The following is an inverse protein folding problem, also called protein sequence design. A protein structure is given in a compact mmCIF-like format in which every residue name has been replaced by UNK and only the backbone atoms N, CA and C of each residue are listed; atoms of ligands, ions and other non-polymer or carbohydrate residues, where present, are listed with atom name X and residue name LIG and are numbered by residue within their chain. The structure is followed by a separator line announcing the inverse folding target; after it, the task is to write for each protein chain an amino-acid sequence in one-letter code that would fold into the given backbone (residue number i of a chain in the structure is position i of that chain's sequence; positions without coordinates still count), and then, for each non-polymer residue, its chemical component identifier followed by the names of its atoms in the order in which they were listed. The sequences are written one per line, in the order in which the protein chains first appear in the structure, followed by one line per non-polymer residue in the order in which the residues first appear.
data_IF_375345065802
#
_entry.id   IF_375345065802
#
_cell.length_a   1.000
_cell.length_b   1.000
_cell.length_c   1.000
_cell.angle_alpha   90.00
_cell.angle_beta   90.00
_cell.angle_gamma   90.00
#
_symmetry.space_group_name_H-M   'P 1'
#
loop_
_entity.id
_entity.type
_entity.pdbx_description
1 polymer ?
#
# COMPACT_ATOMS: atom_id res chain seq x y z
N UNK A 1 29.31 2.46 -3.80
CA UNK A 1 28.66 1.74 -2.51
C UNK A 1 26.90 1.85 -3.30
N UNK A 2 26.49 0.95 -2.87
CA UNK A 2 25.21 0.32 -3.19
C UNK A 2 24.88 0.71 -1.83
N UNK A 3 23.35 1.46 -2.13
CA UNK A 3 22.41 1.41 -1.10
C UNK A 3 21.33 0.44 -0.78
N UNK A 4 22.28 -0.62 -0.03
CA UNK A 4 21.40 -1.97 0.47
C UNK A 4 20.10 -1.96 1.47
N UNK A 5 19.46 -0.83 1.60
CA UNK A 5 19.00 -0.38 2.61
C UNK A 5 17.37 0.08 2.79
N UNK A 6 17.01 0.21 1.81
CA UNK A 6 15.18 0.78 1.44
C UNK A 6 14.42 -0.62 1.97
N UNK A 7 14.18 -0.20 2.45
CA UNK A 7 13.30 -1.08 3.63
C UNK A 7 11.64 -1.11 2.73
N UNK A 8 11.72 -2.07 2.16
CA UNK A 8 10.17 -2.43 1.78
C UNK A 8 9.08 -2.81 2.97
N UNK A 9 8.40 -2.26 3.01
CA UNK A 9 7.06 -2.48 3.58
C UNK A 9 6.08 -2.44 2.35
N UNK A 10 4.81 -3.47 3.09
CA UNK A 10 3.95 -4.34 1.87
C UNK A 10 2.45 -4.07 2.69
N UNK A 11 1.55 -3.16 2.02
CA UNK A 11 0.19 -3.85 2.49
C UNK A 11 -0.94 -3.95 1.85
N UNK A 12 -1.38 -5.17 2.40
CA UNK A 12 -2.82 -5.73 1.61
C UNK A 12 -3.87 -5.95 2.34
N UNK A 13 -4.87 -5.01 1.47
CA UNK A 13 -6.51 -5.16 2.41
C UNK A 13 -6.75 -6.33 2.35
N UNK A 14 -7.36 -7.30 3.34
CA UNK A 14 -8.44 -8.37 3.25
C UNK A 14 -9.02 -8.23 4.37
N UNK A 15 -9.91 -7.71 4.70
CA UNK A 15 -11.31 -7.32 5.02
C UNK A 15 -12.54 -8.01 4.71
N UNK A 16 -12.92 -8.59 5.84
CA UNK A 16 -14.49 -9.35 5.49
C UNK A 16 -15.43 -8.61 4.89
N UNK A 17 -16.30 -8.44 3.89
CA UNK A 17 -17.62 -7.89 2.85
C UNK A 17 -18.34 -7.13 4.00
N UNK A 18 -18.16 -8.00 5.59
CA UNK A 18 -19.01 -6.52 6.47
C UNK A 18 -18.71 -5.73 6.64
N UNK A 19 -16.90 -5.74 6.69
CA UNK A 19 -15.90 -5.02 7.58
C UNK A 19 -15.63 -3.93 6.50
N UNK A 20 -16.19 -2.65 6.71
CA UNK A 20 -15.96 -1.49 5.61
C UNK A 20 -13.93 -0.73 5.72
N UNK A 21 -13.79 -0.44 6.80
CA UNK A 21 -12.79 -0.62 6.89
C UNK A 21 -11.73 -1.21 8.22
N UNK A 22 -10.07 -1.05 8.14
CA UNK A 22 -9.90 -0.76 9.23
C UNK A 22 -8.45 -0.25 9.56
N UNK A 23 -7.96 0.46 10.75
CA UNK A 23 -6.53 1.20 11.06
C UNK A 23 -6.20 0.77 12.07
N UNK A 24 -4.68 0.61 11.95
CA UNK A 24 -3.83 0.54 12.68
C UNK A 24 -3.11 1.95 12.78
N UNK A 25 -2.69 2.18 14.19
CA UNK A 25 -2.19 3.25 14.32
C UNK A 25 -0.24 3.07 15.13
N UNK A 26 0.34 3.96 15.05
CA UNK A 26 1.59 3.82 15.89
C UNK A 26 2.28 2.67 15.49
N UNK A 27 2.38 1.08 14.90
CA UNK A 27 2.82 0.31 14.46
C UNK A 27 4.40 0.54 14.33
N UNK A 28 4.94 0.08 15.14
CA UNK A 28 6.26 -0.29 14.70
C UNK A 28 7.01 -1.51 14.16
N UNK A 29 7.39 -0.86 12.75
CA UNK A 29 7.99 -1.80 11.28
C UNK A 29 9.15 -1.20 10.97
N UNK A 30 10.23 -2.04 11.25
CA UNK A 30 11.39 -2.15 11.36
C UNK A 30 12.39 -0.92 12.01
N UNK A 31 12.70 0.48 11.46
CA UNK A 31 13.27 1.70 12.14
C UNK A 31 12.18 2.36 11.65
N UNK A 32 10.85 2.06 11.78
CA UNK A 32 9.68 3.09 11.45
C UNK A 32 8.53 2.81 12.41
N UNK A 33 7.85 3.91 12.97
CA UNK A 33 6.57 4.11 13.17
C UNK A 33 5.38 4.22 12.16
N UNK A 34 4.60 3.76 11.66
CA UNK A 34 3.28 3.76 10.57
C UNK A 34 2.03 3.68 11.24
N UNK A 35 1.64 4.91 10.84
CA UNK A 35 -0.56 3.98 10.50
C UNK A 35 -0.74 3.75 8.68
N UNK A 36 -1.83 2.61 9.09
CA UNK A 36 -2.44 2.23 7.94
C UNK A 36 -3.68 2.16 7.86
N UNK A 37 -4.11 2.61 7.04
CA UNK A 37 -5.84 2.32 7.12
C UNK A 37 -5.97 2.10 5.60
N UNK A 38 -7.10 0.99 5.94
CA UNK A 38 -7.52 0.57 4.42
C UNK A 38 -9.16 0.63 4.70
N UNK A 39 -9.81 1.37 3.50
CA UNK A 39 -10.96 1.41 3.14
C UNK A 39 -11.49 0.56 1.93
N UNK A 40 -12.15 -0.83 2.64
CA UNK A 40 -12.50 -1.90 2.00
C UNK A 40 -11.22 -2.24 1.76
N UNK A 41 -11.34 -3.11 -0.05
CA UNK A 41 -10.33 -3.92 -0.50
C UNK A 41 -9.79 -2.99 -1.42
N UNK A 42 -10.38 -1.52 -1.82
CA UNK A 42 -9.76 -0.76 -2.78
C UNK A 42 -9.24 0.44 -2.48
N UNK A 43 -9.02 1.25 -1.22
CA UNK A 43 -7.79 1.71 -0.94
C UNK A 43 -6.99 1.93 0.57
N UNK A 44 -5.54 2.18 0.50
CA UNK A 44 -4.85 1.87 1.34
C UNK A 44 -4.32 3.53 1.79
N UNK A 45 -4.33 4.24 3.26
CA UNK A 45 -3.28 5.06 3.03
C UNK A 45 -2.52 4.52 4.47
N UNK A 46 -0.84 4.92 3.83
CA UNK A 46 -0.25 4.72 4.41
C UNK A 46 0.77 6.33 4.65
N UNK A 47 0.77 6.51 6.32
CA UNK A 47 1.50 7.58 6.94
C UNK A 47 2.91 6.38 7.49
N UNK A 48 4.42 7.53 7.36
CA UNK A 48 5.18 7.01 7.99
C UNK A 48 5.46 8.09 9.08
N UNK A 49 4.71 7.86 9.82
CA UNK A 49 5.19 8.56 11.37
C UNK A 49 6.39 9.56 11.98
N UNK A 50 6.83 7.85 11.41
CA UNK A 50 8.63 8.79 12.47
C UNK A 50 9.72 7.64 11.63
N UNK A 51 11.12 8.03 11.48
CA UNK A 51 12.07 7.03 10.98
C UNK A 51 12.45 7.66 9.47
N UNK A 52 13.33 6.81 9.00
CA UNK A 52 13.93 6.82 7.46
C UNK A 52 12.55 6.81 6.49
N UNK A 53 13.13 7.55 5.40
CA UNK A 53 12.09 7.50 4.49
C UNK A 53 12.00 5.44 3.85
N UNK A 54 10.80 5.15 3.86
CA UNK A 54 10.49 3.44 3.09
C UNK A 54 10.00 3.48 1.98
N UNK A 55 10.10 2.56 1.25
CA UNK A 55 9.53 1.82 0.17
C UNK A 55 8.22 1.20 0.50
N UNK A 56 7.04 1.67 -0.01
CA UNK A 56 5.91 1.10 0.74
C UNK A 56 5.15 0.38 -0.45
N UNK A 57 5.08 -1.05 -1.25
CA UNK A 57 4.32 -1.47 -1.87
C UNK A 57 3.03 -1.24 -1.39
N UNK A 58 1.91 -0.53 -2.02
CA UNK A 58 0.45 -0.73 -1.67
C UNK A 58 -0.34 -1.96 -2.74
N UNK A 59 -0.61 -3.15 -2.57
CA UNK A 59 -1.01 -4.15 -2.84
C UNK A 59 -2.47 -4.15 -2.89
N UNK A 60 -3.22 -4.62 -4.03
CA UNK A 60 -4.71 -4.83 -4.10
C UNK A 60 -4.95 -5.90 -4.66
N UNK A 61 -6.20 -6.96 -4.58
CA UNK A 61 -6.08 -8.10 -4.81
C UNK A 61 -7.40 -7.83 -6.73
N UNK A 62 -6.83 -8.10 -7.58
CA UNK A 62 -7.18 -8.05 -8.62
C UNK A 62 -6.35 -7.46 -9.57
N UNK A 63 -6.82 -7.85 -11.39
CA UNK A 63 -5.88 -7.18 -12.08
C UNK A 63 -6.55 -5.83 -12.12
N UNK A 64 -6.16 -4.60 -11.87
CA UNK A 64 -6.50 -3.20 -12.01
C UNK A 64 -5.86 -2.76 -13.18
N UNK A 65 -6.23 -2.15 -14.09
CA UNK A 65 -5.87 -1.64 -15.35
C UNK A 65 -4.98 -0.54 -14.58
N UNK A 66 -5.50 0.70 -14.28
CA UNK A 66 -4.76 1.71 -13.33
C UNK A 66 -5.03 1.90 -12.21
N UNK A 67 -4.05 2.22 -11.13
CA UNK A 67 -4.35 2.54 -9.41
C UNK A 67 -4.37 4.34 -9.59
N UNK A 68 -4.40 4.84 -8.82
CA UNK A 68 -4.35 6.21 -8.35
C UNK A 68 -3.86 6.73 -7.17
N UNK A 69 -2.80 6.80 -7.31
CA UNK A 69 -1.77 7.35 -6.34
C UNK A 69 -2.01 8.87 -5.95
N UNK A 70 -2.40 9.33 -4.80
CA UNK A 70 -2.55 10.81 -4.78
C UNK A 70 -3.13 11.95 -5.75
N UNK A 71 -4.38 10.96 -6.19
CA UNK A 71 -4.90 11.78 -7.40
C UNK A 71 -4.19 11.13 -8.75
N UNK A 72 -3.59 11.23 -8.93
CA UNK A 72 -2.71 10.63 -10.25
C UNK A 72 -3.06 8.91 -10.47
N UNK A 73 -3.56 9.40 -11.40
CA UNK A 73 -3.80 7.59 -12.30
C UNK A 73 -2.28 7.17 -12.51
N UNK A 74 -1.58 6.07 -12.09
CA UNK A 74 -0.65 5.40 -12.78
C UNK A 74 -1.21 3.63 -13.32
N UNK A 75 -0.17 2.86 -14.08
CA UNK A 75 -0.25 2.11 -14.71
C UNK A 75 0.28 0.96 -13.09
N UNK A 76 -0.23 0.07 -12.75
CA UNK A 76 0.56 -1.01 -11.36
C UNK A 76 1.11 -1.90 -12.61
N UNK A 77 2.27 -2.34 -11.41
CA UNK A 77 2.60 -3.33 -11.45
C UNK A 77 1.65 -4.92 -11.94
N UNK A 78 1.73 -6.06 -12.44
CA UNK A 78 0.88 -7.34 -11.63
C UNK A 78 1.66 -8.53 -11.44
N UNK A 79 1.48 -8.82 -10.29
CA UNK A 79 2.17 -10.40 -9.87
C UNK A 79 0.66 -11.27 -10.06
N UNK A 80 0.91 -12.89 -9.29
CA UNK A 80 0.22 -13.61 -9.23
C UNK A 80 0.39 -14.07 -7.68
N UNK A 81 -0.73 -14.62 -6.71
CA UNK A 81 -0.25 -15.36 -5.19
C UNK A 81 -0.11 -17.12 -5.77
N UNK A 82 0.29 -17.22 -4.93
CA UNK A 82 0.39 -18.86 -4.84
C UNK A 82 -0.49 -20.23 -5.46
N UNK A 83 -1.92 -18.97 -5.43
CA UNK A 83 -3.17 -19.23 -5.77
C UNK A 83 -3.41 -19.24 -7.41
N UNK A 84 -2.55 -18.54 -7.91
CA UNK A 84 -2.94 -18.14 -9.12
C UNK A 84 -4.28 -17.08 -9.15
N UNK A 85 -4.59 -16.51 -7.96
CA UNK A 85 -5.01 -14.73 -7.94
C UNK A 85 -4.23 -13.43 -8.26
N UNK A 86 -4.43 -13.32 -9.41
CA UNK A 86 -3.69 -11.73 -9.60
C UNK A 86 -4.16 -10.35 -8.65
N UNK A 87 -2.96 -9.74 -8.36
CA UNK A 87 -2.71 -9.02 -7.17
C UNK A 87 -2.11 -7.29 -8.43
N UNK A 88 -2.61 -6.56 -8.27
CA UNK A 88 -2.17 -5.18 -8.48
C UNK A 88 -1.50 -4.21 -7.37
N UNK A 89 -0.14 -3.38 -8.07
CA UNK A 89 0.56 -3.20 -7.16
C UNK A 89 1.15 -2.22 -7.71
N UNK A 90 1.60 -1.03 -6.74
CA UNK A 90 3.37 0.30 -7.30
C UNK A 90 3.71 0.21 -5.60
N UNK A 91 4.82 0.66 -6.09
CA UNK A 91 5.87 0.88 -5.42
C UNK A 91 6.61 1.99 -5.03
N UNK A 92 5.76 3.04 -3.88
CA UNK A 92 6.24 4.76 -3.64
C UNK A 92 7.59 5.05 -2.62
N UNK A 93 7.30 5.83 -2.61
CA UNK A 93 8.45 6.49 -1.21
C UNK A 93 7.60 7.04 -0.32
N UNK A 94 7.81 6.98 0.99
CA UNK A 94 7.03 7.57 2.03
C UNK A 94 8.27 8.21 3.06
N UNK A 95 8.35 9.56 3.12
CA UNK A 95 9.06 10.35 3.49
C UNK A 95 9.28 10.11 5.28
N UNK A 96 9.89 10.61 6.25
CA UNK A 96 8.86 10.93 7.45
C UNK A 96 8.11 12.02 7.40
N UNK A 97 7.15 11.74 8.23
CA UNK A 97 5.70 12.73 8.39
C UNK A 97 4.71 12.48 7.28
N UNK A 98 5.48 11.74 5.92
CA UNK A 98 4.56 11.86 5.05
C UNK A 98 3.50 11.05 5.09
N UNK A 99 2.38 11.17 4.73
CA UNK A 99 0.81 10.47 4.08
C UNK A 99 0.92 10.34 2.61
N UNK A 100 0.41 8.87 2.40
CA UNK A 100 0.64 8.43 0.67
C UNK A 100 -0.93 7.66 0.85
N UNK A 101 -1.73 8.14 -0.22
CA UNK A 101 -3.02 7.17 -0.73
C UNK A 101 -2.68 7.11 -1.70
N UNK A 102 -3.41 5.36 -2.19
CA UNK A 102 -3.07 4.62 -3.27
C UNK A 102 -4.94 3.70 -3.25
N UNK A 103 -5.57 4.23 -4.11
CA UNK A 103 -6.84 3.24 -4.32
C UNK A 103 -6.29 2.64 -5.96
N UNK A 104 -7.60 1.23 -6.05
CA UNK A 104 -7.68 0.42 -7.02
C UNK A 104 -8.72 1.12 -7.59
N UNK A 105 -8.89 1.31 -9.04
CA UNK A 105 -10.26 1.86 -9.42
C UNK A 105 -11.03 0.60 -9.97
N UNK A 106 -12.57 0.69 -9.10
CA UNK A 106 -13.36 -0.72 -9.67
C UNK A 106 -13.68 -0.46 -10.82
N UNK A 107 -13.41 -1.21 -12.16
CA UNK A 107 -14.21 -0.97 -13.07
C UNK A 107 -15.06 -1.90 -12.89
N UNK A 108 -16.44 -1.87 -12.70
CA UNK A 108 -17.68 -2.12 -12.61
C UNK A 108 -18.49 -1.73 -13.73
#
# INVERSE_FOLDING_TARGET
NPIASQSVIETRPRLPADVSWARIEHAPVLRNRIAVHHEGLTETQLANESGPAIRWRAVFPGAHVSLNVDGRSVAPAIRYTDRGDPESYVVIEVGEGEERIVMAKDDR
#
